data_IF_217440636797
#
_entry.id   IF_217440636797
#
_cell.length_a   1.000
_cell.length_b   1.000
_cell.length_c   1.000
_cell.angle_alpha   90.00
_cell.angle_beta   90.00
_cell.angle_gamma   90.00
#
_symmetry.space_group_name_H-M   'P 1'
#
loop_
_entity.id
_entity.type
_entity.pdbx_description
1 polymer ?
#
# COMPACT_ATOMS: atom_id res chain seq x y z
N UNK A 1 -3.97 40.12 4.31
CA UNK A 1 -2.98 38.75 4.16
C UNK A 1 -2.92 38.32 2.59
N UNK A 2 -1.66 38.56 1.78
CA UNK A 2 -1.97 38.33 0.48
C UNK A 2 -1.73 36.47 0.48
N UNK A 3 -2.88 36.29 -0.28
CA UNK A 3 -2.56 34.21 -0.72
C UNK A 3 -2.21 33.96 -1.52
N UNK A 4 -1.22 33.13 -1.58
CA UNK A 4 -0.62 32.34 -2.58
C UNK A 4 -1.96 31.30 -3.49
N UNK A 5 -1.98 31.83 -5.15
CA UNK A 5 -3.03 31.24 -5.26
C UNK A 5 -2.30 29.89 -6.80
N UNK A 6 -2.82 28.96 -6.35
CA UNK A 6 -2.68 28.28 -7.32
C UNK A 6 -3.59 26.89 -8.12
N UNK A 7 -3.03 26.35 -9.30
CA UNK A 7 -4.81 25.33 -10.11
C UNK A 7 -4.47 24.60 -8.51
N UNK A 8 -3.59 23.76 -8.32
CA UNK A 8 -4.45 22.60 -7.43
C UNK A 8 -3.58 22.52 -6.15
N UNK A 9 -4.16 22.54 -5.01
CA UNK A 9 -3.33 22.58 -3.68
C UNK A 9 -4.11 20.84 -2.68
N UNK A 10 -2.87 20.60 -2.62
CA UNK A 10 -2.47 19.24 -2.14
C UNK A 10 -2.25 19.05 -0.81
N UNK A 11 -3.26 18.25 0.05
CA UNK A 11 -2.75 18.09 1.40
C UNK A 11 -1.90 17.04 1.91
N UNK A 12 -1.01 16.98 1.70
CA UNK A 12 0.01 15.61 2.13
C UNK A 12 0.45 15.42 1.43
N UNK A 13 2.12 15.08 1.39
CA UNK A 13 3.25 15.29 0.84
C UNK A 13 3.65 13.37 0.55
N UNK A 14 2.46 12.07 1.25
CA UNK A 14 2.79 10.72 1.05
C UNK A 14 3.04 10.62 -0.32
N UNK A 15 3.39 9.19 -0.33
CA UNK A 15 3.23 8.73 -1.88
C UNK A 15 1.57 9.31 -3.20
N UNK A 16 0.70 9.41 -2.67
CA UNK A 16 0.00 9.83 -3.45
C UNK A 16 0.04 11.46 -3.86
N UNK A 17 -0.46 12.25 -2.65
CA UNK A 17 -0.04 13.66 -3.06
C UNK A 17 1.49 13.74 -4.10
N UNK A 18 2.73 12.77 -3.36
CA UNK A 18 3.19 13.27 -4.20
C UNK A 18 3.41 12.79 -5.84
N UNK A 19 3.07 11.62 -5.87
CA UNK A 19 2.56 11.40 -7.42
C UNK A 19 2.02 11.87 -7.91
N UNK A 20 0.92 12.61 -7.41
CA UNK A 20 0.32 13.25 -8.12
C UNK A 20 0.82 14.81 -8.70
N UNK A 21 1.41 15.58 -7.51
CA UNK A 21 2.39 16.81 -7.78
C UNK A 21 3.35 16.81 -8.72
N UNK A 22 4.54 15.68 -9.10
CA UNK A 22 5.19 15.00 -10.25
C UNK A 22 4.61 15.19 -11.40
N UNK A 23 3.24 14.60 -11.36
CA UNK A 23 2.25 14.43 -12.93
C UNK A 23 1.86 16.26 -13.25
N UNK A 24 1.00 16.85 -12.30
CA UNK A 24 0.59 18.26 -12.84
C UNK A 24 1.48 18.89 -12.90
N UNK A 25 2.56 19.20 -11.89
CA UNK A 25 3.73 20.49 -11.80
C UNK A 25 4.55 20.30 -13.89
N UNK A 26 4.20 18.70 -13.47
CA UNK A 26 5.38 18.14 -15.10
C UNK A 26 4.14 18.52 -16.73
N UNK A 27 3.27 18.87 -16.22
CA UNK A 27 1.79 18.90 -17.12
C UNK A 27 1.69 20.66 -17.16
N UNK A 28 2.46 21.74 -16.47
CA UNK A 28 2.86 23.25 -16.44
C UNK A 28 1.69 23.69 -15.34
N UNK A 29 0.68 22.73 -14.49
CA UNK A 29 -0.08 23.41 -13.71
C UNK A 29 0.87 24.32 -12.44
N UNK A 30 0.66 24.87 -11.27
CA UNK A 30 0.40 25.75 -10.51
C UNK A 30 0.25 24.98 -9.32
N UNK A 31 1.05 24.12 -8.90
CA UNK A 31 0.71 23.37 -7.53
C UNK A 31 1.67 23.70 -6.71
N UNK A 32 0.66 23.69 -5.14
CA UNK A 32 1.20 23.48 -3.83
C UNK A 32 1.05 22.26 -3.41
N UNK A 33 1.74 21.68 -2.58
CA UNK A 33 1.79 20.36 -1.39
C UNK A 33 2.22 20.92 -0.48
N UNK A 34 0.93 20.78 1.32
CA UNK A 34 0.97 21.05 1.89
C UNK A 34 1.66 19.37 3.01
N UNK A 35 2.43 19.60 3.67
CA UNK A 35 2.96 18.48 4.17
C UNK A 35 3.44 18.87 5.32
N UNK A 36 3.05 17.64 6.46
CA UNK A 36 2.77 18.22 7.99
C UNK A 36 4.20 17.83 8.66
N UNK A 37 5.02 17.00 8.27
CA UNK A 37 6.01 16.49 8.41
C UNK A 37 7.23 17.38 7.69
N UNK A 38 8.27 17.96 8.47
CA UNK A 38 9.39 18.91 8.68
C UNK A 38 10.36 17.31 8.12
N UNK A 39 10.27 16.40 8.18
CA UNK A 39 11.13 15.14 7.75
C UNK A 39 10.15 14.09 7.89
N UNK A 40 10.33 12.69 6.75
CA UNK A 40 9.49 11.60 6.75
C UNK A 40 10.50 10.83 7.35
N UNK A 41 9.64 10.39 8.27
CA UNK A 41 10.65 8.58 9.25
C UNK A 41 9.72 7.60 8.77
N UNK A 42 10.49 6.57 9.13
CA UNK A 42 9.40 4.94 9.31
C UNK A 42 8.30 5.20 10.05
N UNK A 43 7.21 4.53 9.85
CA UNK A 43 6.34 4.56 10.04
C UNK A 43 5.24 2.79 10.09
N UNK A 44 6.05 2.28 9.65
CA UNK A 44 5.28 1.16 9.39
C UNK A 44 4.64 1.14 8.02
N UNK A 45 4.70 1.59 7.16
CA UNK A 45 4.25 1.75 6.05
C UNK A 45 4.80 0.87 4.73
N UNK A 46 3.44 0.54 4.02
CA UNK A 46 3.74 -0.47 2.63
C UNK A 46 5.41 0.44 1.93
N UNK A 47 6.09 -1.18 1.72
CA UNK A 47 7.63 -0.45 1.05
C UNK A 47 7.79 -1.96 -0.07
N UNK A 48 6.53 -2.58 -0.05
CA UNK A 48 7.02 -3.28 -1.67
C UNK A 48 5.39 -3.04 -2.34
N UNK A 49 6.18 -3.47 -3.82
CA UNK A 49 4.67 -3.16 -4.95
C UNK A 49 5.36 -4.27 -5.67
N UNK A 50 3.89 -4.67 -6.01
CA UNK A 50 3.33 -6.15 -6.70
C UNK A 50 3.88 -5.54 -8.12
N UNK A 51 4.05 -6.87 -8.69
CA UNK A 51 4.53 -6.90 -10.51
C UNK A 51 3.30 -6.49 -11.55
N UNK A 52 1.86 -6.07 -10.80
CA UNK A 52 0.93 -4.95 -11.70
C UNK A 52 0.86 -3.29 -11.20
N UNK A 53 1.63 -3.38 -10.06
CA UNK A 53 2.17 -2.04 -9.17
C UNK A 53 3.36 -1.18 -9.89
N UNK A 54 4.29 -2.14 -10.11
CA UNK A 54 5.61 -2.08 -11.02
C UNK A 54 5.08 -1.51 -12.43
N UNK A 55 4.00 -1.89 -13.16
CA UNK A 55 4.24 -1.51 -14.54
C UNK A 55 2.91 -0.06 -13.95
N UNK A 56 2.60 -0.19 -12.78
CA UNK A 56 1.42 1.67 -12.66
C UNK A 56 2.84 2.61 -12.73
N UNK A 57 3.56 2.40 -11.83
CA UNK A 57 4.89 3.17 -11.01
C UNK A 57 5.41 3.36 -12.73
N UNK A 58 5.64 2.49 -13.92
CA UNK A 58 6.13 2.33 -15.08
C UNK A 58 5.28 3.20 -16.17
N UNK A 59 3.86 3.48 -15.70
CA UNK A 59 2.61 3.92 -16.70
C UNK A 59 2.93 5.36 -16.08
N UNK A 60 3.35 5.44 -15.08
CA UNK A 60 3.03 6.97 -14.65
C UNK A 60 4.33 7.91 -14.63
N UNK A 61 5.36 7.12 -14.90
CA UNK A 61 6.80 8.05 -14.90
C UNK A 61 7.17 7.91 -13.69
N UNK A 62 7.09 7.31 -12.77
CA UNK A 62 7.49 7.42 -11.75
C UNK A 62 8.60 5.88 -11.07
N UNK A 63 8.94 5.04 -12.26
CA UNK A 63 9.91 3.91 -11.42
C UNK A 63 11.17 4.61 -11.07
N UNK A 64 11.56 5.57 -11.94
CA UNK A 64 13.07 5.89 -11.77
C UNK A 64 13.04 6.60 -9.98
N UNK A 65 12.27 6.92 -9.68
CA UNK A 65 11.95 7.89 -8.80
C UNK A 65 11.93 6.85 -7.31
N UNK A 66 10.97 5.98 -7.67
CA UNK A 66 10.69 4.75 -7.19
C UNK A 66 12.30 3.93 -6.95
N UNK A 67 12.82 4.06 -7.52
CA UNK A 67 14.14 3.15 -7.62
C UNK A 67 15.55 3.89 -7.11
N UNK A 68 15.45 5.33 -7.01
CA UNK A 68 16.40 6.30 -5.97
C UNK A 68 15.82 5.43 -4.80
N UNK A 69 14.65 5.34 -4.38
CA UNK A 69 13.99 5.28 -2.70
C UNK A 69 14.65 4.28 -2.70
N UNK A 70 15.52 3.85 -2.63
CA UNK A 70 16.31 2.38 -2.35
C UNK A 70 15.87 0.99 -2.58
N UNK A 71 15.21 1.52 -4.46
CA UNK A 71 14.14 0.83 -5.13
C UNK A 71 15.11 -0.83 -5.10
N UNK A 72 14.69 -1.76 -4.66
CA UNK A 72 15.66 -3.32 -5.64
C UNK A 72 14.59 -4.08 -5.84
N UNK A 73 14.56 -4.59 -7.02
CA UNK A 73 13.87 -5.58 -7.51
C UNK A 73 14.25 -6.78 -6.93
N UNK A 74 13.22 -7.69 -7.06
CA UNK A 74 12.68 -9.08 -6.17
C UNK A 74 11.91 -10.16 -7.18
N UNK A 75 12.72 -10.01 -8.74
CA UNK A 75 12.38 -11.00 -9.41
C UNK A 75 11.85 -12.50 -8.38
N UNK A 76 12.49 -13.17 -7.65
CA UNK A 76 11.94 -14.23 -6.92
C UNK A 76 11.04 -14.37 -5.72
N UNK A 77 10.03 -14.92 -6.34
CA UNK A 77 9.45 -15.38 -4.48
C UNK A 77 8.82 -16.76 -3.81
N UNK A 78 9.31 -16.51 -2.93
CA UNK A 78 9.13 -17.83 -2.10
C UNK A 78 8.16 -18.27 -1.13
N UNK A 79 7.02 -19.23 -1.73
CA UNK A 79 5.86 -19.33 -0.77
C UNK A 79 6.20 -19.99 0.42
N UNK A 80 7.24 -19.84 1.21
CA UNK A 80 7.27 -20.60 2.83
C UNK A 80 5.79 -20.91 3.85
N UNK A 81 5.64 -21.89 4.05
CA UNK A 81 4.61 -22.55 4.87
C UNK A 81 4.41 -23.94 5.75
N UNK A 82 3.49 -24.00 6.28
CA UNK A 82 3.28 -25.29 7.33
C UNK A 82 2.75 -25.94 5.83
N UNK A 83 2.72 -25.63 4.81
CA UNK A 83 1.63 -26.40 3.98
C UNK A 83 2.68 -27.90 3.11
N UNK A 84 3.62 -27.13 2.94
CA UNK A 84 4.90 -27.98 1.84
C UNK A 84 6.11 -27.76 2.73
N UNK A 85 7.27 -28.53 2.82
CA UNK A 85 8.64 -28.87 2.77
C UNK A 85 9.38 -27.43 2.97
N UNK A 86 10.43 -26.62 3.33
CA UNK A 86 11.36 -25.96 2.97
C UNK A 86 11.58 -25.82 1.34
N UNK A 87 12.26 -27.69 1.24
CA UNK A 87 12.81 -27.67 -0.14
C UNK A 87 11.33 -27.32 -1.35
N UNK A 88 10.35 -28.07 -0.85
CA UNK A 88 9.15 -28.00 -1.62
C UNK A 88 8.63 -26.41 -2.07
N UNK A 89 8.91 -25.72 -1.58
CA UNK A 89 8.83 -24.10 -1.16
C UNK A 89 9.53 -23.57 -1.95
N UNK A 90 10.80 -24.07 -2.33
CA UNK A 90 11.84 -23.01 -3.24
C UNK A 90 11.70 -23.45 -4.06
N UNK A 91 11.13 -24.49 -4.55
CA UNK A 91 11.21 -25.30 -5.60
C UNK A 91 9.88 -25.20 -6.39
N UNK A 92 8.98 -24.69 -5.64
CA UNK A 92 7.36 -23.76 -6.25
C UNK A 92 7.74 -22.19 -6.09
N UNK A 93 9.19 -21.70 -6.09
CA UNK A 93 9.33 -20.07 -6.09
C UNK A 93 8.56 -19.67 -7.37
N UNK A 94 8.03 -18.33 -7.27
CA UNK A 94 7.43 -17.96 -8.49
C UNK A 94 8.44 -16.68 -9.35
N UNK A 95 8.67 -16.55 -10.06
CA UNK A 95 9.18 -15.88 -10.78
C UNK A 95 8.37 -14.53 -11.44
N UNK A 96 8.40 -13.59 -10.30
CA UNK A 96 7.76 -12.15 -10.37
C UNK A 96 7.67 -11.27 -11.90
N UNK A 97 9.35 -11.68 -12.24
CA UNK A 97 9.16 -10.95 -13.76
C UNK A 97 8.05 -11.59 -14.94
N UNK A 98 7.37 -12.36 -14.67
CA UNK A 98 6.91 -12.91 -15.80
C UNK A 98 5.35 -13.12 -15.77
N UNK A 99 5.23 -12.42 -14.86
CA UNK A 99 3.49 -12.06 -13.85
C UNK A 99 2.75 -11.07 -14.88
N UNK A 100 3.84 -10.04 -14.87
CA UNK A 100 3.18 -8.71 -15.43
C UNK A 100 3.60 -7.96 -16.69
N UNK A 101 3.71 -8.36 -17.96
CA UNK A 101 4.60 -7.67 -19.15
C UNK A 101 4.86 -6.57 -18.75
N UNK A 102 6.15 -6.54 -18.85
CA UNK A 102 7.26 -5.13 -18.52
C UNK A 102 7.75 -4.91 -17.23
N UNK A 103 6.85 -5.74 -16.42
CA UNK A 103 7.39 -5.51 -15.05
C UNK A 103 8.46 -6.79 -14.25
N UNK A 104 9.83 -6.20 -13.96
CA UNK A 104 10.87 -6.81 -13.65
C UNK A 104 10.88 -7.42 -12.75
N UNK A 105 10.30 -7.69 -11.60
CA UNK A 105 9.65 -8.33 -10.48
C UNK A 105 8.71 -7.45 -9.64
N UNK A 106 8.93 -7.91 -8.60
CA UNK A 106 8.37 -7.33 -7.05
C UNK A 106 9.20 -5.82 -6.79
N UNK A 107 8.91 -4.82 -6.33
CA UNK A 107 9.66 -3.65 -6.30
C UNK A 107 9.53 -3.10 -4.61
N UNK A 108 10.77 -3.44 -4.14
CA UNK A 108 11.55 -3.43 -2.51
C UNK A 108 11.80 -1.91 -2.47
N UNK A 109 11.41 -1.17 -1.81
CA UNK A 109 11.52 0.48 -1.71
C UNK A 109 11.06 0.93 -0.08
N UNK A 110 12.14 2.36 0.36
CA UNK A 110 12.11 3.39 1.41
C UNK A 110 10.63 4.03 1.04
N UNK A 111 9.90 3.53 1.88
CA UNK A 111 8.82 4.61 2.13
C UNK A 111 9.13 5.63 2.49
N UNK A 112 9.91 6.12 3.64
CA UNK A 112 10.15 7.52 4.14
C UNK A 112 11.32 8.35 2.67
N UNK A 113 11.89 7.38 2.11
CA UNK A 113 12.79 7.35 0.67
C UNK A 113 11.92 7.89 0.00
N UNK A 114 10.69 7.25 -0.41
CA UNK A 114 9.76 7.35 -1.90
C UNK A 114 9.23 8.55 -1.64
N UNK A 115 8.66 9.18 -0.63
CA UNK A 115 8.21 10.30 -0.04
C UNK A 115 9.10 11.44 -0.27
N UNK A 116 10.13 11.37 0.06
CA UNK A 116 11.28 12.29 -0.29
C UNK A 116 11.87 12.68 -1.77
N UNK A 117 11.78 11.51 -2.36
CA UNK A 117 12.16 11.94 -4.02
C UNK A 117 11.51 12.30 -4.43
N UNK A 118 9.81 11.95 -4.47
CA UNK A 118 8.59 12.30 -5.05
C UNK A 118 8.73 13.83 -4.51
N UNK A 119 8.88 14.78 -3.51
CA UNK A 119 8.46 15.93 -3.09
C UNK A 119 10.02 16.58 -3.75
N UNK A 120 11.01 16.39 -3.58
CA UNK A 120 12.32 16.99 -4.31
C UNK A 120 11.42 16.98 -5.99
N UNK A 121 11.42 15.80 -6.68
CA UNK A 121 11.08 15.74 -7.76
C UNK A 121 10.26 16.72 -8.85
N UNK A 122 9.07 16.52 -7.57
CA UNK A 122 7.85 17.77 -7.41
C UNK A 122 8.70 19.39 -7.64
N UNK A 123 9.21 19.09 -6.37
CA UNK A 123 9.58 20.80 -6.62
C UNK A 123 10.67 21.42 -7.21
N UNK A 124 11.30 20.19 -8.16
CA UNK A 124 12.56 20.50 -9.06
C UNK A 124 11.60 20.31 -10.46
N UNK A 125 10.72 20.14 -10.35
CA UNK A 125 9.92 20.62 -11.88
C UNK A 125 8.80 21.40 -11.80
N UNK A 126 9.10 22.77 -10.60
CA UNK A 126 8.35 23.90 -10.32
C UNK A 126 6.82 23.78 -9.47
N UNK A 127 6.31 22.51 -8.49
CA UNK A 127 5.86 22.51 -7.24
C UNK A 127 6.29 23.48 -6.09
N UNK A 128 5.07 24.15 -5.59
CA UNK A 128 5.39 24.62 -4.29
C UNK A 128 4.69 23.86 -3.47
N UNK A 129 6.28 23.21 -2.21
CA UNK A 129 6.33 22.22 -1.50
C UNK A 129 6.40 22.64 -0.36
N UNK A 130 5.30 23.43 0.80
CA UNK A 130 5.70 23.51 1.83
C UNK A 130 5.98 22.99 2.67
N UNK A 131 6.72 22.30 4.06
CA UNK A 131 7.13 21.16 5.23
C UNK A 131 6.50 21.89 6.04
N UNK A 132 5.86 21.25 7.44
CA UNK A 132 6.05 21.58 8.32
C UNK A 132 4.21 22.58 9.06
N UNK A 133 3.45 22.22 7.54
CA UNK A 133 2.32 23.06 7.55
C UNK A 133 0.86 22.02 8.44
N UNK A 134 0.46 22.53 9.04
CA UNK A 134 -0.03 22.54 9.93
C UNK A 134 -0.71 22.95 10.43
N UNK A 135 -2.85 22.38 11.22
CA UNK A 135 -3.71 22.95 11.25
C UNK A 135 -4.63 23.47 10.46
N UNK A 136 -4.48 22.85 9.06
CA UNK A 136 -5.09 22.87 7.76
C UNK A 136 -6.45 22.77 7.91
N UNK A 137 -7.23 23.99 7.64
CA UNK A 137 -8.53 23.84 7.17
C UNK A 137 -8.82 24.39 5.52
N UNK A 138 -9.62 23.10 4.95
CA UNK A 138 -10.31 23.21 3.81
C UNK A 138 -11.47 23.60 3.43
N UNK A 139 -11.72 24.51 2.50
CA UNK A 139 -12.90 25.09 2.10
C UNK A 139 -12.99 24.24 0.62
N UNK A 140 -14.33 23.68 0.56
CA UNK A 140 -14.71 23.34 -1.08
C UNK A 140 -15.73 24.30 -1.66
N UNK A 141 -15.98 23.70 -2.70
CA UNK A 141 -17.15 24.48 -3.80
C UNK A 141 -16.25 25.19 -4.41
N UNK A 142 -17.31 26.87 -4.94
CA UNK A 142 -16.85 27.59 -6.01
C UNK A 142 -15.62 27.88 -6.26
N UNK A 143 -14.82 28.24 -4.67
CA UNK A 143 -13.77 28.70 -4.29
C UNK A 143 -12.54 27.97 -3.27
N UNK A 144 -12.40 27.13 -3.85
CA UNK A 144 -11.84 26.26 -2.83
C UNK A 144 -10.18 26.70 -2.65
N UNK A 145 -10.20 26.45 -1.23
CA UNK A 145 -9.17 27.15 -0.36
C UNK A 145 -8.56 26.44 0.65
N UNK A 146 -7.50 26.32 1.23
CA UNK A 146 -6.86 25.53 2.06
C UNK A 146 -6.05 26.80 3.37
N UNK A 147 -6.34 26.75 4.15
CA UNK A 147 -5.67 27.56 5.53
C UNK A 147 -4.75 26.98 5.84
N UNK A 148 -3.74 27.23 6.70
CA UNK A 148 -2.93 26.30 7.33
C UNK A 148 -1.69 27.31 8.31
N UNK A 149 -1.59 26.84 8.83
CA UNK A 149 -0.29 27.29 9.96
C UNK A 149 1.10 26.83 9.50
N UNK A 150 1.89 27.92 9.05
CA UNK A 150 3.80 27.26 8.84
C UNK A 150 4.14 28.81 9.47
N UNK A 151 5.72 28.14 10.41
CA UNK A 151 6.36 29.17 10.63
C UNK A 151 6.09 29.84 11.88
N UNK A 152 4.62 29.56 12.91
CA UNK A 152 4.00 30.37 13.61
C UNK A 152 2.89 31.36 12.65
N UNK A 153 2.79 31.51 11.31
CA UNK A 153 1.97 32.35 10.69
C UNK A 153 0.91 31.99 10.13
N UNK A 154 -0.11 32.33 10.12
CA UNK A 154 -1.32 31.66 9.34
C UNK A 154 -1.31 32.07 7.58
N UNK A 155 -1.62 30.91 6.75
CA UNK A 155 -1.42 31.07 5.45
C UNK A 155 -2.68 30.57 4.59
N UNK A 156 -3.06 31.12 3.78
CA UNK A 156 -4.14 30.66 2.59
C UNK A 156 -3.30 30.33 1.57
N UNK A 157 -3.83 29.15 0.75
CA UNK A 157 -3.75 29.07 -0.90
C UNK A 157 -5.15 29.17 -1.47
N UNK A 158 -4.99 29.51 -1.95
CA UNK A 158 -6.46 29.69 -3.02
C UNK A 158 -6.21 28.66 -4.04
N UNK A 159 -7.20 27.81 -4.68
CA UNK A 159 -7.03 26.37 -5.50
C UNK A 159 -8.37 26.51 -6.43
N UNK A 160 -8.25 26.12 -7.76
CA UNK A 160 -9.29 25.86 -8.65
C UNK A 160 -10.23 24.39 -7.82
N UNK A 161 -9.12 23.57 -7.71
CA UNK A 161 -9.37 22.19 -6.34
C UNK A 161 -8.63 22.22 -5.72
N UNK A 162 -9.05 21.45 -4.75
CA UNK A 162 -8.34 20.65 -3.19
C UNK A 162 -8.16 19.61 -3.59
N UNK A 163 -6.67 18.95 -3.10
CA UNK A 163 -6.60 17.24 -3.63
C UNK A 163 -6.29 16.74 -1.59
N UNK A 164 -7.28 16.06 -0.80
CA UNK A 164 -6.43 15.62 0.26
C UNK A 164 -5.87 14.47 -0.09
N UNK A 165 -4.64 13.89 0.57
CA UNK A 165 -3.77 12.82 -0.01
C UNK A 165 -3.09 12.96 2.09
N UNK A 166 -3.71 13.20 2.63
CA UNK A 166 -3.46 12.99 4.23
C UNK A 166 -3.57 11.75 4.78
N UNK A 167 -3.83 10.57 3.90
CA UNK A 167 -3.44 9.48 4.81
C UNK A 167 -4.66 8.68 5.43
N UNK A 168 -4.28 7.88 5.86
CA UNK A 168 -5.39 6.94 6.80
C UNK A 168 -6.58 7.96 7.79
N UNK A 169 -6.08 8.86 8.48
CA UNK A 169 -6.99 9.57 9.35
C UNK A 169 -7.00 11.00 9.08
N UNK A 170 -7.34 11.24 7.77
CA UNK A 170 -7.49 12.07 6.67
C UNK A 170 -8.10 13.17 7.96
N UNK A 171 -7.96 14.84 7.76
CA UNK A 171 -8.54 15.74 8.19
C UNK A 171 -9.26 16.08 7.22
N UNK A 172 -9.08 16.42 5.90
CA UNK A 172 -9.22 16.96 4.77
C UNK A 172 -10.35 15.90 4.66
N UNK A 173 -11.16 14.89 4.37
CA UNK A 173 -11.62 14.10 4.47
C UNK A 173 -13.02 14.36 5.45
N UNK A 174 -12.59 14.35 6.53
CA UNK A 174 -13.59 14.64 7.34
C UNK A 174 -14.32 16.31 7.45
N UNK A 175 -13.39 16.87 7.11
CA UNK A 175 -13.86 18.52 6.89
C UNK A 175 -14.79 18.47 6.00
N UNK A 176 -14.75 17.46 4.96
CA UNK A 176 -15.64 17.21 3.67
C UNK A 176 -16.86 16.80 3.86
N UNK A 177 -16.51 16.22 5.04
CA UNK A 177 -17.52 15.27 5.19
C UNK A 177 -18.06 14.44 4.40
N UNK A 178 -17.53 13.45 4.29
CA UNK A 178 -17.16 12.42 2.95
C UNK A 178 -16.99 11.42 4.32
N UNK A 179 -17.81 10.27 4.07
CA UNK A 179 -18.26 9.17 4.98
C UNK A 179 -17.15 8.17 4.57
N UNK A 180 -16.79 7.39 5.48
CA UNK A 180 -15.89 6.37 5.49
C UNK A 180 -16.52 4.72 5.94
N UNK A 181 -16.68 3.73 5.05
CA UNK A 181 -16.89 3.11 5.03
C UNK A 181 -16.12 1.73 6.00
N UNK A 182 -15.93 0.83 6.62
CA UNK A 182 -15.12 -0.28 6.93
C UNK A 182 -15.87 -1.56 7.15
N UNK A 183 -15.23 -2.64 7.03
CA UNK A 183 -15.32 -4.28 6.98
C UNK A 183 -14.70 -4.49 8.74
N UNK A 184 -14.16 -3.28 9.65
CA UNK A 184 -13.72 -3.88 10.71
C UNK A 184 -12.39 -4.65 10.41
N UNK A 185 -11.28 -5.11 11.80
CA UNK A 185 -10.21 -5.76 11.89
C UNK A 185 -10.39 -7.05 11.55
N UNK A 186 -10.28 -7.84 10.57
CA UNK A 186 -9.74 -9.19 9.95
C UNK A 186 -9.19 -9.84 11.15
N UNK A 187 -7.64 -9.33 11.36
CA UNK A 187 -6.45 -9.59 11.72
C UNK A 187 -5.99 -8.51 12.49
N UNK A 188 -4.96 -8.40 13.22
CA UNK A 188 -3.74 -7.95 13.62
C UNK A 188 -2.54 -8.01 12.93
N UNK A 189 -1.53 -6.88 12.59
CA UNK A 189 -0.44 -6.76 11.95
C UNK A 189 0.73 -6.22 12.58
N UNK A 190 2.31 -6.42 12.40
CA UNK A 190 3.14 -5.74 13.31
C UNK A 190 4.03 -5.76 12.03
N UNK A 191 4.56 -4.63 12.09
CA UNK A 191 5.85 -4.42 11.11
C UNK A 191 7.17 -4.16 11.58
N UNK A 192 8.10 -4.38 11.35
CA UNK A 192 9.44 -4.71 11.81
C UNK A 192 10.42 -4.68 10.36
N UNK A 193 11.23 -3.20 11.09
CA UNK A 193 12.55 -3.18 10.01
C UNK A 193 13.80 -3.43 10.63
N UNK A 194 14.89 -4.46 10.02
CA UNK A 194 16.07 -5.56 11.04
C UNK A 194 16.80 -5.06 9.97
N UNK A 195 18.27 -5.53 11.05
CA UNK A 195 19.70 -5.48 10.35
C UNK A 195 20.21 -6.91 10.36
N UNK A 196 20.90 -6.88 9.73
CA UNK A 196 22.15 -8.18 9.82
C UNK A 196 21.28 -9.51 10.00
N UNK A 197 20.39 -9.46 9.03
CA UNK A 197 19.51 -10.91 8.68
C UNK A 197 20.38 -11.57 7.35
N UNK A 198 21.63 -12.40 7.67
CA UNK A 198 22.60 -12.75 7.08
C UNK A 198 22.55 -14.00 6.73
N UNK A 199 22.90 -14.48 5.33
CA UNK A 199 22.16 -15.63 4.68
C UNK A 199 20.48 -15.52 3.94
N UNK A 200 20.03 -14.66 4.71
CA UNK A 200 18.91 -13.81 3.79
C UNK A 200 19.06 -13.67 2.50
N UNK A 201 18.40 -14.36 1.17
CA UNK A 201 18.67 -13.99 0.00
C UNK A 201 18.56 -12.88 -0.61
N UNK A 202 19.17 -11.93 -0.76
CA UNK A 202 18.45 -10.55 -1.06
C UNK A 202 17.60 -10.02 -2.29
N UNK A 203 17.63 -10.97 -2.88
CA UNK A 203 16.52 -10.39 -4.18
C UNK A 203 15.16 -11.27 -4.18
N UNK A 204 15.11 -11.76 -3.26
CA UNK A 204 14.04 -13.21 -2.69
C UNK A 204 12.76 -12.59 -1.83
N UNK A 205 11.76 -12.53 -2.25
CA UNK A 205 10.80 -12.03 -1.47
C UNK A 205 10.47 -12.79 -0.52
N UNK A 206 9.73 -13.15 0.28
CA UNK A 206 8.82 -14.12 1.02
C UNK A 206 7.18 -13.97 1.17
N UNK A 207 6.90 -14.62 1.32
CA UNK A 207 5.20 -14.82 1.84
C UNK A 207 4.37 -15.94 2.48
N UNK A 208 4.20 -16.13 3.87
CA UNK A 208 3.94 -17.55 4.12
C UNK A 208 2.81 -17.08 5.22
N UNK A 209 2.40 -18.79 6.14
CA UNK A 209 1.55 -19.06 7.00
C UNK A 209 2.11 -20.25 7.77
N UNK A 210 2.68 -19.93 8.85
CA UNK A 210 3.26 -21.23 9.68
C UNK A 210 3.14 -21.35 11.24
N UNK A 211 2.17 -22.14 11.27
CA UNK A 211 1.62 -22.42 12.59
C UNK A 211 0.32 -21.55 13.15
N UNK A 212 0.79 -20.26 13.87
CA UNK A 212 -0.34 -19.03 13.99
C UNK A 212 -0.19 -18.10 14.05
N UNK A 213 0.91 -17.77 12.98
CA UNK A 213 1.19 -16.68 11.96
C UNK A 213 1.14 -16.29 10.77
N UNK A 214 0.73 -15.34 10.07
CA UNK A 214 1.36 -14.98 8.28
C UNK A 214 2.45 -14.02 8.64
N UNK A 215 3.44 -14.01 7.68
CA UNK A 215 4.65 -13.05 7.36
C UNK A 215 4.97 -12.85 5.92
N UNK A 216 5.47 -11.53 6.37
CA UNK A 216 6.35 -10.88 4.74
C UNK A 216 7.62 -10.79 5.14
N UNK A 217 8.81 -11.15 4.50
CA UNK A 217 9.87 -11.07 4.18
C UNK A 217 9.86 -10.20 2.99
N UNK A 218 10.55 -9.23 3.22
CA UNK A 218 11.41 -8.10 2.18
C UNK A 218 12.52 -7.60 2.20
N UNK A 219 13.53 -8.06 1.83
CA UNK A 219 14.86 -7.16 1.72
C UNK A 219 15.07 -6.45 1.22
N UNK A 220 15.89 -5.50 1.65
CA UNK A 220 16.27 -3.65 0.88
C UNK A 220 17.28 -3.53 0.61
N UNK A 221 17.95 -2.83 -0.49
CA UNK A 221 19.18 -2.69 -0.88
C UNK A 221 20.09 -1.83 0.29
N UNK A 222 19.42 -1.43 1.22
CA UNK A 222 20.68 -0.70 2.23
C UNK A 222 21.07 -2.24 2.86
N UNK A 223 20.62 -3.33 2.83
CA UNK A 223 21.16 -4.51 3.99
C UNK A 223 20.23 -4.40 5.07
N UNK A 224 18.91 -4.01 5.36
CA UNK A 224 18.07 -3.76 6.18
C UNK A 224 17.01 -4.91 4.96
N UNK A 225 16.01 -5.59 6.14
CA UNK A 225 14.90 -6.39 5.60
C UNK A 225 13.75 -5.57 6.53
N UNK A 226 12.36 -5.40 6.01
CA UNK A 226 10.85 -5.35 6.38
C UNK A 226 10.54 -6.70 6.80
N UNK A 227 9.90 -6.73 7.58
CA UNK A 227 9.10 -8.25 8.15
C UNK A 227 8.28 -7.50 8.70
N UNK A 228 6.87 -8.26 8.18
CA UNK A 228 5.52 -7.79 8.65
C UNK A 228 4.87 -9.43 9.38
N UNK A 229 4.40 -9.34 10.04
CA UNK A 229 3.55 -10.66 11.14
C UNK A 229 2.56 -10.55 11.01
N UNK A 230 1.22 -11.40 10.99
CA UNK A 230 -0.16 -11.22 10.80
C UNK A 230 -0.86 -12.33 11.76
N UNK A 231 -1.29 -11.95 12.68
CA UNK A 231 -2.02 -13.18 13.62
C UNK A 231 -3.38 -12.60 13.90
N UNK A 232 -4.06 -13.51 14.53
CA UNK A 232 -5.65 -13.76 14.83
C UNK A 232 -6.17 -12.12 16.04
N UNK A 233 -7.10 -11.72 16.03
CA UNK A 233 -7.87 -10.89 16.15
C UNK A 233 -7.74 -10.39 17.28
N UNK A 234 -7.95 -12.07 17.89
CA UNK A 234 -8.41 -12.63 19.47
C UNK A 234 -6.60 -12.06 20.31
N UNK A 235 -5.85 -11.97 19.56
CA UNK A 235 -4.74 -11.69 20.57
C UNK A 235 -4.09 -10.31 20.09
N UNK A 236 -4.92 -8.77 20.36
CA UNK A 236 -4.59 -7.29 19.61
C UNK A 236 -3.12 -7.33 20.21
N UNK A 237 -3.18 -7.52 21.11
CA UNK A 237 -1.08 -6.64 21.95
C UNK A 237 -0.21 -8.10 22.14
N UNK A 238 -0.44 -9.24 20.92
CA UNK A 238 0.27 -9.96 20.65
C UNK A 238 1.31 -9.57 21.00
N UNK A 239 2.08 -8.45 20.23
CA UNK A 239 3.34 -7.99 19.70
C UNK A 239 3.34 -6.74 20.06
N UNK A 240 3.26 -6.16 20.94
CA UNK A 240 3.66 -4.84 21.60
C UNK A 240 4.21 -4.64 22.50
N UNK A 241 4.95 -3.53 23.09
CA UNK A 241 5.50 -3.24 23.90
C UNK A 241 7.39 -3.08 23.70
N UNK A 242 7.90 -3.00 24.69
CA UNK A 242 9.74 -2.48 23.88
C UNK A 242 10.02 -3.50 23.38
N UNK A 243 9.91 -4.74 23.98
CA UNK A 243 10.71 -5.75 23.15
C UNK A 243 10.04 -6.90 22.22
N UNK A 244 8.97 -5.99 21.35
CA UNK A 244 7.65 -6.49 20.51
C UNK A 244 8.93 -6.97 19.72
N UNK A 245 10.15 -6.56 18.92
CA UNK A 245 10.82 -6.56 17.69
C UNK A 245 11.50 -8.02 18.50
N UNK A 246 12.18 -8.38 19.81
CA UNK A 246 13.00 -9.70 19.71
C UNK A 246 12.20 -10.68 19.91
N UNK A 247 10.35 -10.33 20.05
CA UNK A 247 9.65 -11.70 20.00
C UNK A 247 9.12 -11.66 19.08
N UNK A 248 9.22 -10.99 18.14
CA UNK A 248 8.89 -10.74 16.70
C UNK A 248 9.79 -11.93 16.27
N UNK A 249 11.50 -11.23 15.91
CA UNK A 249 12.25 -12.44 15.54
C UNK A 249 12.36 -13.86 16.10
N UNK A 250 12.56 -13.95 17.88
CA UNK A 250 12.28 -15.28 18.13
C UNK A 250 11.21 -15.89 17.57
N UNK A 251 9.88 -15.37 17.39
CA UNK A 251 8.97 -16.46 17.01
C UNK A 251 9.37 -17.05 15.34
N UNK A 252 9.92 -15.81 14.82
CA UNK A 252 10.52 -16.28 13.21
C UNK A 252 11.32 -17.47 13.52
N UNK A 253 12.39 -17.08 14.36
CA UNK A 253 13.67 -18.31 14.47
C UNK A 253 12.86 -19.85 15.02
N UNK A 254 11.21 -19.93 15.04
CA UNK A 254 10.84 -21.27 15.79
C UNK A 254 10.25 -21.83 14.65
N UNK A 255 9.82 -21.03 13.29
CA UNK A 255 8.78 -21.25 12.39
C UNK A 255 10.35 -22.56 11.23
N UNK A 256 9.18 -24.05 11.26
CA UNK A 256 9.81 -25.07 10.56
C UNK A 256 9.82 -24.96 9.59
N UNK A 257 9.08 -23.55 8.57
CA UNK A 257 9.04 -23.45 7.20
C UNK A 257 10.10 -23.18 6.97
N UNK A 258 11.47 -22.43 7.20
CA UNK A 258 12.02 -21.98 6.50
C UNK A 258 13.13 -22.71 6.72
N UNK A 259 14.06 -22.95 5.96
CA UNK A 259 15.34 -23.69 5.67
C UNK A 259 16.91 -23.02 6.58
N UNK A 260 16.11 -22.15 7.16
CA UNK A 260 17.30 -21.93 8.12
C UNK A 260 16.67 -20.80 9.03
N UNK A 261 16.01 -21.35 10.38
CA UNK A 261 15.11 -20.20 10.61
C UNK A 261 15.79 -19.22 11.75
N UNK A 262 17.32 -19.67 12.21
CA UNK A 262 17.88 -19.71 13.35
C UNK A 262 18.91 -18.01 12.35
N UNK A 263 18.67 -17.90 11.75
CA UNK A 263 19.10 -16.61 10.91
C UNK A 263 18.58 -15.28 11.57
N UNK A 264 17.15 -15.60 12.01
CA UNK A 264 16.41 -14.49 12.66
C UNK A 264 16.62 -14.24 14.19
N UNK A 265 17.84 -14.93 14.52
CA UNK A 265 18.35 -15.05 16.10
C UNK A 265 19.20 -13.65 16.12
N UNK A 266 19.47 -13.37 14.64
CA UNK A 266 21.20 -12.81 14.38
C UNK A 266 21.01 -11.24 13.98
N UNK A 267 19.39 -11.30 13.83
CA UNK A 267 19.37 -10.25 12.99
C UNK A 267 19.08 -9.00 14.29
N UNK A 268 19.30 -7.70 13.87
CA UNK A 268 18.58 -6.40 15.09
C UNK A 268 17.28 -6.18 14.50
N UNK A 269 16.34 -5.71 15.29
CA UNK A 269 15.30 -4.85 15.31
C UNK A 269 15.31 -3.50 15.22
N UNK A 270 15.49 -2.48 14.06
CA UNK A 270 15.14 -1.49 14.25
C UNK A 270 14.35 -0.37 15.42
N UNK A 271 14.20 0.73 15.75
CA UNK A 271 13.65 0.94 16.56
C UNK A 271 12.23 1.23 16.01
N UNK A 272 10.82 1.58 15.94
CA UNK A 272 9.48 2.16 15.27
C UNK A 272 8.74 1.15 14.63
N UNK A 273 8.81 -0.20 15.06
CA UNK A 273 7.97 -1.28 14.87
C UNK A 273 6.38 -0.81 15.60
N UNK A 274 5.32 -0.91 14.76
CA UNK A 274 4.31 -0.74 15.35
C UNK A 274 3.22 -1.78 14.45
N UNK A 275 2.17 -2.24 15.98
CA UNK A 275 0.82 -2.86 15.71
C UNK A 275 0.21 -2.27 15.53
N UNK A 276 -1.08 -2.92 14.30
CA UNK A 276 -1.99 -2.42 13.98
C UNK A 276 -3.11 -3.23 13.23
N UNK A 277 -4.39 -2.88 13.68
CA UNK A 277 -5.40 -3.75 13.24
C UNK A 277 -5.78 -3.96 11.36
N UNK A 278 -5.98 -4.87 10.78
CA UNK A 278 -5.75 -4.56 9.29
C UNK A 278 -7.85 -4.90 8.84
N UNK A 279 -7.81 -4.29 7.79
CA UNK A 279 -9.02 -4.29 7.20
C UNK A 279 -9.08 -3.50 6.27
N UNK A 280 -10.70 -3.10 5.41
CA UNK A 280 -10.75 -2.27 4.40
C UNK A 280 -11.53 -1.12 4.86
N UNK A 281 -11.52 -0.29 4.24
CA UNK A 281 -11.98 0.96 4.65
C UNK A 281 -12.53 1.65 3.33
N UNK A 282 -13.23 2.39 2.34
CA UNK A 282 -13.42 3.08 1.38
C UNK A 282 -14.98 4.34 1.52
N UNK A 283 -14.50 4.99 0.80
CA UNK A 283 -15.85 6.20 0.60
C UNK A 283 -16.26 5.33 -0.82
N UNK A 284 -17.71 5.90 -1.40
CA UNK A 284 -18.49 5.29 -1.86
C UNK A 284 -18.13 6.45 -3.19
N UNK A 285 -18.02 7.34 -2.60
CA UNK A 285 -17.96 8.99 -3.48
C UNK A 285 -16.80 9.76 -2.84
N UNK A 286 -15.69 9.76 -3.33
CA UNK A 286 -14.14 10.58 -2.74
C UNK A 286 -14.12 11.81 -3.50
N UNK A 287 -14.99 12.72 -3.36
CA UNK A 287 -15.35 13.85 -4.01
C UNK A 287 -16.29 14.65 -3.39
N UNK A 288 -16.18 16.47 -3.86
CA UNK A 288 -17.54 17.07 -3.55
C UNK A 288 -16.64 17.67 -4.42
N UNK A 289 -18.16 18.84 -5.37
CA UNK A 289 -17.25 19.88 -5.98
C UNK A 289 -16.16 20.78 -4.93
N UNK A 290 -15.50 20.90 -5.97
CA UNK A 290 -13.91 21.70 -5.72
C UNK A 290 -13.19 21.28 -5.10
N UNK A 291 -13.01 19.75 -4.21
CA UNK A 291 -12.34 19.04 -3.74
C UNK A 291 -12.60 17.60 -3.94
N UNK A 292 -11.21 16.68 -4.13
CA UNK A 292 -11.15 14.99 -4.05
C UNK A 292 -10.28 14.71 -2.97
N UNK A 293 -10.58 13.07 -3.12
CA UNK A 293 -9.71 12.69 -1.97
C UNK A 293 -8.53 11.06 -3.00
N UNK A 294 -7.81 11.24 -2.46
CA UNK A 294 -6.52 10.31 -3.32
C UNK A 294 -6.05 9.34 -2.01
N UNK A 295 -5.78 8.45 -2.55
CA UNK A 295 -4.72 7.22 -1.69
C UNK A 295 -5.53 6.61 -0.27
N UNK A 296 -5.18 6.52 0.53
CA UNK A 296 -5.23 6.28 1.62
C UNK A 296 -6.89 7.73 2.33
N UNK A 297 -6.64 8.58 2.25
CA UNK A 297 -7.38 9.13 2.60
C UNK A 297 -9.23 9.35 1.91
N UNK A 298 -8.93 8.82 0.94
CA UNK A 298 -9.96 7.93 0.18
C UNK A 298 -10.62 6.71 0.52
N UNK A 299 -9.49 5.94 1.36
CA UNK A 299 -10.07 4.50 1.65
C UNK A 299 -8.48 3.70 1.39
N UNK A 300 -8.45 2.73 2.51
CA UNK A 300 -7.16 1.66 1.86
C UNK A 300 -7.79 0.19 2.16
N UNK A 301 -7.01 -0.01 1.25
CA UNK A 301 -7.24 -1.98 1.44
C UNK A 301 -6.51 -2.58 2.71
N UNK A 302 -7.14 -3.81 2.77
CA UNK A 302 -6.61 -4.44 3.89
C UNK A 302 -5.21 -5.01 3.58
N UNK A 303 -3.93 -4.51 4.07
CA UNK A 303 -2.43 -4.52 3.55
C UNK A 303 -2.05 -6.34 3.86
N UNK A 304 -3.23 -7.43 3.93
CA UNK A 304 -3.03 -8.22 3.38
C UNK A 304 -2.46 -8.82 1.92
N UNK A 305 -2.92 -7.68 1.47
CA UNK A 305 -2.39 -7.97 -0.13
C UNK A 305 -1.45 -7.20 -0.80
N UNK A 306 -1.00 -6.18 -0.15
CA UNK A 306 0.10 -5.79 -0.06
C UNK A 306 -0.04 -4.16 -0.91
N UNK A 307 -1.75 -3.77 -1.36
CA UNK A 307 -1.82 -3.01 -2.83
C UNK A 307 -1.77 -1.57 -2.33
N UNK A 308 -1.55 -0.81 -1.16
CA UNK A 308 -1.32 0.46 -0.81
C UNK A 308 -0.85 1.37 -1.95
N UNK A 309 0.43 1.25 -2.09
CA UNK A 309 1.32 1.87 -2.85
C UNK A 309 0.71 2.11 -4.24
N UNK A 310 0.18 0.95 -5.08
CA UNK A 310 -0.34 0.49 -6.03
C UNK A 310 -1.49 1.59 -6.17
N UNK A 311 -2.51 1.33 -5.27
CA UNK A 311 -3.48 2.04 -5.31
C UNK A 311 -3.59 3.61 -5.26
N UNK A 312 -2.66 4.37 -4.47
CA UNK A 312 -2.25 5.62 -4.44
C UNK A 312 -1.63 6.01 -5.84
N UNK A 313 -0.52 5.39 -6.57
CA UNK A 313 -0.26 5.52 -7.62
C UNK A 313 -1.52 5.53 -8.96
N UNK A 314 -2.20 4.93 -8.50
CA UNK A 314 -3.23 4.74 -9.33
C UNK A 314 -4.63 5.95 -9.65
N UNK A 315 -4.94 6.03 -8.81
CA UNK A 315 -5.37 7.38 -7.97
C UNK A 315 -4.75 9.16 -8.36
N UNK A 316 -3.61 8.76 -7.95
CA UNK A 316 -2.68 9.92 -8.78
C UNK A 316 -2.70 10.01 -9.81
N UNK A 317 -2.68 8.92 -10.73
CA UNK A 317 -2.37 8.97 -12.20
C UNK A 317 -4.07 9.67 -12.73
N UNK A 318 -5.30 9.14 -12.32
CA UNK A 318 -6.67 8.93 -12.59
C UNK A 318 -7.24 10.38 -12.12
N UNK A 319 -6.88 10.98 -11.23
CA UNK A 319 -6.99 11.89 -10.76
C UNK A 319 -6.59 12.98 -11.71
N UNK A 320 -4.99 12.81 -11.95
CA UNK A 320 -4.54 14.04 -12.75
C UNK A 320 -4.90 13.83 -14.14
N UNK A 321 -5.35 12.78 -14.88
CA UNK A 321 -5.86 12.64 -15.99
C UNK A 321 -7.21 13.12 -16.10
N UNK A 322 -7.92 13.63 -15.20
CA UNK A 322 -9.07 14.44 -15.16
C UNK A 322 -8.74 15.47 -14.98
N UNK A 323 -7.82 16.12 -14.37
CA UNK A 323 -7.53 17.70 -14.45
C UNK A 323 -6.91 17.83 -15.73
N UNK A 324 -5.93 17.26 -16.23
CA UNK A 324 -5.47 17.36 -17.62
C UNK A 324 -6.27 16.94 -18.54
N UNK A 325 -7.01 16.89 -18.77
CA UNK A 325 -8.43 16.16 -19.76
C UNK A 325 -8.75 17.47 -20.16
N UNK A 326 -8.78 18.81 -20.00
CA UNK A 326 -9.58 20.16 -20.33
C UNK A 326 -9.43 21.19 -18.96
N UNK A 327 -9.67 22.26 -19.85
CA UNK A 327 -9.50 23.34 -18.61
C UNK A 327 -10.28 23.88 -17.73
N UNK A 328 -11.50 23.31 -17.86
CA UNK A 328 -12.77 22.82 -17.19
C UNK A 328 -13.02 21.82 -15.90
N UNK A 329 -13.04 22.54 -15.01
CA UNK A 329 -13.14 21.36 -13.80
C UNK A 329 -14.75 21.56 -13.14
N UNK A 330 -15.11 21.20 -13.91
CA UNK A 330 -17.05 21.34 -13.51
C UNK A 330 -17.01 20.16 -12.03
N UNK A 331 -18.12 20.26 -11.74
CA UNK A 331 -18.35 19.59 -9.97
C UNK A 331 -18.28 18.32 -10.50
N UNK A 332 -18.44 17.56 -11.60
CA UNK A 332 -18.40 15.51 -11.80
C UNK A 332 -17.26 15.89 -12.48
N UNK A 333 -16.18 16.75 -12.87
CA UNK A 333 -14.67 16.21 -12.96
C UNK A 333 -14.26 14.68 -12.69
N UNK A 334 -14.86 14.51 -11.18
CA UNK A 334 -14.07 13.47 -10.62
C UNK A 334 -14.83 11.85 -10.55
N UNK A 335 -15.90 12.28 -11.31
CA UNK A 335 -17.04 11.36 -11.68
C UNK A 335 -16.49 9.51 -11.70
N UNK A 336 -15.63 10.23 -13.34
CA UNK A 336 -14.82 9.04 -13.87
C UNK A 336 -14.05 8.09 -12.77
N UNK A 337 -13.34 9.01 -12.32
CA UNK A 337 -12.22 8.22 -11.22
C UNK A 337 -13.19 7.78 -9.78
N UNK A 338 -14.14 8.10 -9.24
CA UNK A 338 -14.92 7.56 -8.08
C UNK A 338 -15.75 6.34 -8.68
N UNK A 339 -16.23 6.14 -9.75
CA UNK A 339 -16.51 5.60 -10.57
C UNK A 339 -15.54 4.04 -10.78
N UNK A 340 -14.40 4.18 -10.79
CA UNK A 340 -13.10 2.93 -11.61
C UNK A 340 -12.70 2.80 -9.89
N UNK A 341 -12.61 3.58 -9.36
CA UNK A 341 -12.19 3.93 -7.77
C UNK A 341 -13.08 2.48 -6.94
N UNK A 342 -14.40 3.25 -7.02
CA UNK A 342 -15.21 1.91 -6.48
C UNK A 342 -15.51 0.45 -6.78
N UNK A 343 -15.30 0.21 -7.85
CA UNK A 343 -15.07 -0.83 -8.44
C UNK A 343 -13.77 -1.65 -8.10
N UNK A 344 -12.84 -1.04 -8.30
CA UNK A 344 -11.75 -1.12 -8.28
C UNK A 344 -11.38 -1.60 -6.59
N UNK A 345 -11.77 -1.06 -5.53
CA UNK A 345 -11.77 -1.26 -4.03
C UNK A 345 -12.64 -1.83 -3.97
N UNK A 346 -13.92 -2.19 -4.57
CA UNK A 346 -14.47 -3.58 -4.54
C UNK A 346 -14.26 -4.62 -4.35
N UNK A 347 -13.36 -5.30 -5.56
CA UNK A 347 -12.42 -6.30 -6.45
C UNK A 347 -11.52 -6.15 -5.40
N UNK A 348 -10.57 -5.17 -4.88
CA UNK A 348 -9.53 -5.47 -3.65
C UNK A 348 -10.43 -6.08 -2.64
N UNK A 349 -11.38 -5.97 -1.80
CA UNK A 349 -12.14 -6.52 -0.82
C UNK A 349 -12.33 -7.34 -1.01
N UNK A 350 -13.14 -8.03 -2.32
CA UNK A 350 -13.25 -9.11 -2.34
C UNK A 350 -11.60 -10.38 -2.27
N UNK A 351 -10.75 -10.05 -3.06
CA UNK A 351 -8.96 -10.61 -2.93
C UNK A 351 -8.79 -10.30 -1.85
N UNK A 352 -8.83 -9.63 -0.92
CA UNK A 352 -8.35 -9.65 0.32
C UNK A 352 -8.94 -10.42 1.75
N UNK A 353 -10.56 -10.56 1.33
CA UNK A 353 -11.26 -11.57 2.19
C UNK A 353 -10.88 -12.86 1.78
N UNK A 354 -10.43 -13.22 0.48
CA UNK A 354 -10.08 -14.74 0.35
C UNK A 354 -8.77 -14.83 0.60
N UNK A 355 -8.05 -14.05 0.47
CA UNK A 355 -6.65 -13.70 0.74
C UNK A 355 -6.25 -14.51 2.29
N UNK A 356 -7.34 -13.36 3.61
CA UNK A 356 -7.83 -13.75 4.66
C UNK A 356 -7.70 -14.43 5.34
N UNK A 357 -8.85 -15.59 4.36
CA UNK A 357 -9.34 -16.86 5.03
C UNK A 357 -8.55 -17.83 4.38
N UNK A 358 -7.31 -17.39 3.30
CA UNK A 358 -6.27 -18.95 3.17
C UNK A 358 -5.21 -18.34 4.33
N UNK A 359 -4.61 -17.30 4.59
CA UNK A 359 -3.48 -17.44 4.94
C UNK A 359 -3.42 -17.33 6.10
N UNK A 360 -4.62 -16.34 6.73
CA UNK A 360 -4.84 -15.71 8.23
C UNK A 360 -6.05 -16.87 9.42
N UNK A 361 -6.48 -18.11 8.96
CA UNK A 361 -6.95 -18.59 9.48
C UNK A 361 -6.69 -19.55 10.26
N UNK A 362 -5.92 -19.78 11.49
CA UNK A 362 -4.98 -20.50 12.25
C UNK A 362 -5.62 -21.32 12.91
N UNK A 363 -6.68 -21.75 12.73
CA UNK A 363 -7.74 -22.91 12.88
C UNK A 363 -7.32 -24.38 12.36
N UNK A 364 -7.07 -25.28 12.92
CA UNK A 364 -7.12 -26.41 12.16
C UNK A 364 -7.65 -26.81 10.90
N UNK A 365 -9.14 -26.56 10.64
CA UNK A 365 -10.02 -26.19 9.82
C UNK A 365 -8.64 -25.22 8.93
N UNK A 366 -8.57 -24.40 8.80
CA UNK A 366 -7.71 -23.23 8.26
C UNK A 366 -6.55 -23.57 7.58
N UNK A 367 -5.89 -24.57 8.56
CA UNK A 367 -4.93 -25.23 7.74
C UNK A 367 -4.62 -26.30 7.09
N UNK A 368 -5.85 -26.96 7.16
CA UNK A 368 -6.53 -28.02 5.98
C UNK A 368 -7.07 -27.98 4.78
N UNK A 369 -8.22 -26.55 5.12
CA UNK A 369 -8.03 -25.89 3.56
C UNK A 369 -7.16 -25.29 2.82
N UNK A 370 -6.29 -24.54 3.94
CA UNK A 370 -4.68 -24.35 3.04
C UNK A 370 -4.07 -25.01 2.58
N UNK A 371 -3.80 -26.66 2.85
CA UNK A 371 -3.41 -27.82 2.32
C UNK A 371 -4.19 -27.81 0.68
N UNK A 372 -5.57 -28.04 1.13
CA UNK A 372 -6.52 -28.38 -0.02
C UNK A 372 -6.66 -27.61 -1.02
N UNK A 373 -6.15 -26.13 -0.93
CA UNK A 373 -6.38 -25.22 -1.90
C UNK A 373 -4.89 -25.09 -2.31
N UNK A 374 -4.00 -25.26 -1.58
CA UNK A 374 -2.13 -25.70 -2.71
C UNK A 374 -2.23 -26.52 -3.36
N UNK A 375 -3.08 -27.81 -3.50
CA UNK A 375 -2.98 -28.91 -3.64
C UNK A 375 -3.69 -28.79 -5.37
N UNK A 376 -4.81 -28.04 -5.16
CA UNK A 376 -5.70 -27.67 -6.06
C UNK A 376 -4.89 -26.50 -6.91
N UNK A 377 -4.23 -25.45 -6.51
CA UNK A 377 -2.84 -25.10 -7.30
C UNK A 377 -2.10 -25.56 -8.02
N UNK A 378 -1.84 -26.41 -7.42
CA UNK A 378 -0.44 -27.69 -7.93
C UNK A 378 -1.56 -28.00 -9.78
N UNK A 379 -2.98 -28.32 -9.58
CA UNK A 379 -3.52 -29.64 -10.05
C UNK A 379 -4.08 -28.52 -11.39
N UNK A 380 -4.65 -27.16 -10.88
CA UNK A 380 -5.41 -26.35 -11.96
C UNK A 380 -4.94 -24.92 -11.07
N UNK A 381 -4.22 -24.04 -11.81
CA UNK A 381 -3.35 -22.91 -11.60
C UNK A 381 -4.51 -21.49 -11.76
N UNK A 382 -6.17 -21.99 -12.64
CA UNK A 382 -6.76 -20.82 -12.56
C UNK A 382 -7.83 -20.68 -11.00
N UNK A 383 -7.50 -22.38 -10.56
CA UNK A 383 -8.26 -21.75 -8.77
C UNK A 383 -7.75 -20.36 -8.03
N UNK A 384 -6.19 -20.21 -8.35
CA UNK A 384 -5.75 -18.86 -7.63
C UNK A 384 -6.55 -17.76 -8.26
N UNK A 385 -7.15 -17.60 -9.00
CA UNK A 385 -7.99 -16.19 -9.23
C UNK A 385 -8.91 -15.91 -8.30
N UNK A 386 -9.35 -15.86 -7.12
CA UNK A 386 -9.57 -14.79 -6.47
C UNK A 386 -8.72 -14.18 -5.66
N UNK A 387 -7.14 -14.88 -5.58
CA UNK A 387 -5.76 -14.26 -5.03
C UNK A 387 -5.31 -13.29 -6.13
N UNK A 388 -5.33 -13.53 -7.08
CA UNK A 388 -4.22 -13.23 -8.28
C UNK A 388 -4.35 -11.62 -8.20
N UNK A 389 -5.24 -11.45 -7.74
CA UNK A 389 -5.52 -9.72 -8.31
C UNK A 389 -4.42 -8.67 -7.90
N UNK A 390 -3.58 -9.14 -6.64
CA UNK A 390 -2.40 -8.30 -6.27
C UNK A 390 -1.36 -8.73 -6.93
N UNK A 391 -1.52 -9.46 -7.46
CA UNK A 391 -0.23 -9.84 -8.95
C UNK A 391 0.04 -9.17 -10.11
N UNK A 392 -1.47 -9.79 -10.62
CA UNK A 392 -1.73 -9.09 -12.20
C UNK A 392 -2.09 -8.37 -12.30
N UNK A 393 -3.08 -7.93 -11.48
CA UNK A 393 -4.14 -6.62 -11.64
C UNK A 393 -5.34 -6.85 -11.72
N UNK A 394 -6.03 -6.28 -10.99
CA UNK A 394 -7.80 -6.16 -11.40
C UNK A 394 -8.36 -6.25 -12.64
N UNK A 395 -7.55 -5.64 -13.68
CA UNK A 395 -8.30 -5.84 -14.98
C UNK A 395 -8.04 -6.65 -15.81
N UNK A 396 -6.94 -7.44 -15.38
CA UNK A 396 -6.44 -9.22 -15.87
C UNK A 396 -7.28 -10.24 -15.62
N UNK A 397 -8.35 -10.12 -14.92
CA UNK A 397 -8.96 -10.92 -14.49
C UNK A 397 -10.86 -10.65 -14.69
N UNK A 398 -11.29 -11.64 -14.49
CA UNK A 398 -12.68 -11.87 -14.94
C UNK A 398 -13.57 -11.25 -13.90
N UNK A 399 -14.86 -10.71 -14.09
CA UNK A 399 -15.58 -10.43 -12.70
C UNK A 399 -16.07 -11.46 -11.40
N UNK A 400 -15.79 -12.56 -12.49
CA UNK A 400 -16.66 -13.98 -11.72
C UNK A 400 -15.07 -14.42 -10.50
N UNK A 401 -14.03 -13.94 -10.81
CA UNK A 401 -13.04 -14.13 -9.82
C UNK A 401 -12.90 -13.34 -8.44
N UNK A 402 -14.13 -11.94 -8.65
CA UNK A 402 -14.12 -11.27 -7.57
C UNK A 402 -15.16 -11.73 -6.52
N UNK A 403 -15.71 -12.92 -6.62
CA UNK A 403 -17.20 -13.57 -5.93
C UNK A 403 -16.75 -14.05 -5.00
N UNK A 404 -17.91 -14.37 -3.78
CA UNK A 404 -17.40 -15.15 -2.66
C UNK A 404 -17.80 -16.79 -3.35
N UNK A 405 -18.38 -16.75 -4.20
CA UNK A 405 -18.59 -18.44 -4.55
C UNK A 405 -16.91 -18.77 -5.30
N UNK A 406 -16.75 -17.84 -5.92
CA UNK A 406 -14.74 -18.55 -6.76
C UNK A 406 -14.24 -18.60 -5.50
N UNK A 407 -14.39 -17.77 -4.24
CA UNK A 407 -13.16 -18.22 -3.28
C UNK A 407 -13.70 -18.97 -2.02
N UNK A 408 -15.02 -19.65 -2.30
CA UNK A 408 -15.64 -20.82 -1.73
C UNK A 408 -15.28 -21.76 -2.10
N UNK A 409 -14.77 -21.87 -3.36
CA UNK A 409 -14.44 -22.83 -4.76
C UNK A 409 -13.12 -23.45 -3.85
N UNK A 410 -12.44 -22.10 -4.50
CA UNK A 410 -10.98 -21.84 -4.02
C UNK A 410 -10.51 -22.98 -2.51
N UNK A 411 -11.36 -22.49 -1.74
CA UNK A 411 -11.34 -22.90 -0.25
C UNK A 411 -12.19 -24.09 0.09
N UNK A 412 -12.72 -24.98 -0.95
CA UNK A 412 -13.10 -26.00 -0.02
C UNK A 412 -12.36 -27.31 0.05
N UNK A 413 -13.16 -28.29 1.40
CA UNK A 413 -12.25 -28.88 1.28
C UNK A 413 -13.19 -29.94 0.60
N UNK A 414 -12.08 -31.13 -0.22
CA UNK A 414 -12.48 -32.04 -1.36
C UNK A 414 -12.90 -33.77 -0.04
#
# INVERSE_FOLDING_TARGET
>A
MAGTTADVAIVGGGIAGGALAVRLAGAGLAVTVLEQSVEFRDRVRGETVFPWGYAELARSGLLEIAMRAEGTVAPRVVPYGDSMSPHAAEAAAIDASTVVPGAAGMLNLSHPGACRELMAAAADIGAEVVRGARRVQVTAGPHPAVRYQHDRCEEVVRARVVVGADGRTSTVRRQLGIPLATTGPRTFAVGLLVDGLTGWPAATNTSGTCADVAFFVFPRRSGCTRIYLFWDKSTPGRFSGRDAGDRILQRLATLTCFPAPEVFREARPRPGWASFPMGDTWSERPYVPGAVLIGDAAGYSDPIIGQGLTVAVRDARLVGEALLGGPCWGPDVFEPYARERAERMRRLRATAAAMTRLRADFTPDGHRRRDAAFARFAADPAARMPIAAGWVGLDALPPEAFTREAADRMLALS
#
